data_IF_598057652980
#
_entry.id   IF_598057652980
#
_cell.length_a   1.000
_cell.length_b   1.000
_cell.length_c   1.000
_cell.angle_alpha   90.00
_cell.angle_beta   90.00
_cell.angle_gamma   90.00
#
_symmetry.space_group_name_H-M   'P 1'
#
loop_
_entity.id
_entity.type
_entity.pdbx_description
1 polymer ?
#
# COMPACT_ATOMS: atom_id res chain seq x y z
N UNK A 1 -11.74 -8.38 14.89
CA UNK A 1 -11.55 -7.30 14.19
C UNK A 1 -10.41 -7.28 13.39
N UNK A 2 -9.33 -7.78 13.28
CA UNK A 2 -8.47 -8.08 12.45
C UNK A 2 -8.35 -9.36 11.34
N UNK A 3 -8.91 -9.94 11.82
CA UNK A 3 -9.07 -11.23 10.65
C UNK A 3 -9.93 -10.59 9.49
N UNK A 4 -11.28 -9.89 9.67
CA UNK A 4 -12.12 -9.44 8.62
C UNK A 4 -11.51 -8.29 8.05
N UNK A 5 -10.35 -7.77 8.34
CA UNK A 5 -9.58 -6.41 7.19
C UNK A 5 -8.67 -7.36 6.99
N UNK A 6 -8.00 -8.83 7.02
CA UNK A 6 -7.08 -9.66 5.85
C UNK A 6 -7.71 -10.18 5.17
N UNK A 7 -9.09 -10.95 5.38
CA UNK A 7 -9.85 -11.53 4.34
C UNK A 7 -9.98 -10.28 3.13
N UNK A 8 -11.39 -9.62 3.55
CA UNK A 8 -11.44 -7.93 3.18
C UNK A 8 -10.08 -8.23 2.28
N UNK A 9 -8.41 -7.76 2.66
CA UNK A 9 -7.63 -6.87 2.15
C UNK A 9 -7.30 -8.10 0.61
N UNK A 10 -7.70 -9.47 0.74
CA UNK A 10 -7.19 -10.56 -0.26
C UNK A 10 -8.44 -9.79 -1.56
N UNK A 11 -10.07 -8.96 -1.25
CA UNK A 11 -10.60 -9.73 -1.87
C UNK A 11 -10.96 -8.11 -3.23
N UNK A 12 -10.50 -6.91 -2.08
CA UNK A 12 -10.14 -5.86 -3.34
C UNK A 12 -8.77 -5.76 -4.45
N UNK A 13 -9.19 -4.78 -5.14
CA UNK A 13 -8.41 -4.24 -6.47
C UNK A 13 -6.89 -3.36 -5.88
N UNK A 14 -6.22 -3.69 -6.66
CA UNK A 14 -5.07 -2.74 -6.23
C UNK A 14 -5.17 -1.36 -7.18
N UNK A 15 -5.67 -0.13 -6.20
CA UNK A 15 -6.00 1.41 -6.90
C UNK A 15 -4.68 1.99 -7.31
N UNK A 16 -3.61 1.60 -6.53
CA UNK A 16 -2.25 2.41 -6.65
C UNK A 16 -1.38 1.72 -6.91
N UNK A 17 -0.47 2.91 -8.27
CA UNK A 17 0.67 1.43 -8.64
C UNK A 17 1.75 2.44 -8.52
N UNK A 18 2.97 1.90 -7.90
CA UNK A 18 4.26 2.54 -7.44
C UNK A 18 5.24 1.99 -8.53
N UNK A 19 5.52 3.20 -8.95
CA UNK A 19 6.42 3.38 -10.11
C UNK A 19 7.99 3.73 -9.42
N UNK A 20 8.81 3.70 -11.04
CA UNK A 20 9.99 4.93 -10.71
C UNK A 20 10.30 5.83 -9.78
N UNK A 21 9.55 6.19 -9.94
CA UNK A 21 9.46 7.70 -9.08
C UNK A 21 9.30 7.89 -7.69
N UNK A 22 9.15 6.17 -7.15
CA UNK A 22 9.10 5.67 -5.94
C UNK A 22 7.85 6.08 -4.76
N UNK A 23 7.70 6.05 -3.67
CA UNK A 23 6.55 5.83 -3.07
C UNK A 23 5.80 7.33 -2.84
N UNK A 24 6.83 8.41 -2.46
CA UNK A 24 6.47 9.92 -2.79
C UNK A 24 5.47 10.22 -3.17
N UNK A 25 5.50 9.64 -4.77
CA UNK A 25 4.81 10.07 -6.14
C UNK A 25 3.21 9.39 -5.80
N UNK A 26 3.03 8.46 -4.89
CA UNK A 26 1.54 8.51 -4.65
C UNK A 26 1.13 8.64 -3.14
N UNK A 27 2.02 9.44 -1.88
CA UNK A 27 1.55 9.60 -0.80
C UNK A 27 0.25 10.34 -0.90
N UNK A 28 0.10 11.36 -1.06
CA UNK A 28 -1.29 12.38 -1.45
C UNK A 28 -2.11 11.12 -1.62
N UNK A 29 -1.97 10.79 -3.13
CA UNK A 29 -3.08 9.74 -3.33
C UNK A 29 -3.90 8.64 -2.76
N UNK A 30 -2.60 7.96 -1.54
CA UNK A 30 -3.02 7.17 -0.81
C UNK A 30 -4.16 7.54 0.27
N UNK A 31 -3.29 9.05 0.66
CA UNK A 31 -4.03 9.52 1.80
C UNK A 31 -5.97 9.81 1.49
N UNK A 32 -5.83 10.57 -0.19
CA UNK A 32 -7.34 10.74 -0.38
C UNK A 32 -8.05 9.62 -0.21
N UNK A 33 -7.56 8.39 -0.92
CA UNK A 33 -8.22 7.42 -1.00
C UNK A 33 -8.51 6.47 0.51
N UNK A 34 -7.71 6.95 1.16
CA UNK A 34 -7.92 6.26 2.43
C UNK A 34 -9.31 7.09 3.30
N UNK A 35 -9.10 8.41 3.10
CA UNK A 35 -9.91 9.28 3.64
C UNK A 35 -11.44 8.64 3.13
N UNK A 36 -11.53 7.66 1.85
CA UNK A 36 -13.09 7.52 1.32
C UNK A 36 -13.59 6.28 1.51
N UNK A 37 -12.42 5.72 1.96
CA UNK A 37 -12.07 3.95 1.95
C UNK A 37 -11.11 3.53 3.24
N UNK A 38 -12.13 2.09 4.03
CA UNK A 38 -11.53 1.78 5.00
C UNK A 38 -9.89 0.63 4.28
N UNK A 39 -10.21 0.87 3.17
CA UNK A 39 -8.90 -0.47 2.68
C UNK A 39 -8.99 -0.10 1.32
N UNK A 40 -6.99 0.16 1.47
CA UNK A 40 -7.08 0.40 0.06
C UNK A 40 -5.19 -0.21 -0.23
N UNK A 41 -5.40 -1.16 -1.53
CA UNK A 41 -4.49 -2.19 -1.90
C UNK A 41 -3.56 -1.05 -2.97
N UNK A 42 -1.95 -1.18 -2.59
CA UNK A 42 -1.49 -0.33 -3.46
C UNK A 42 -0.30 -2.09 -4.11
N UNK A 43 0.06 -1.54 -5.42
CA UNK A 43 1.00 -2.58 -6.49
C UNK A 43 2.00 -1.79 -6.03
N UNK A 44 3.04 -2.13 -6.44
CA UNK A 44 4.85 -1.92 -6.39
C UNK A 44 4.96 -2.54 -7.56
N UNK A 45 5.43 -1.58 -8.35
CA UNK A 45 5.72 -2.24 -10.15
C UNK A 45 7.60 -2.59 -9.48
N UNK A 46 8.01 -3.49 -10.59
CA UNK A 46 9.73 -3.99 -10.76
C UNK A 46 10.46 -2.41 -10.60
N UNK A 47 10.22 -1.32 -11.20
CA UNK A 47 10.67 -0.44 -11.14
C UNK A 47 10.87 0.32 -10.01
N UNK A 48 10.31 0.20 -8.99
CA UNK A 48 10.27 0.54 -7.37
C UNK A 48 10.86 0.00 -6.77
N UNK A 49 11.51 -1.16 -6.39
CA UNK A 49 12.24 -2.19 -5.82
C UNK A 49 13.51 -2.16 -6.06
N UNK A 50 14.41 -1.28 -7.41
CA UNK A 50 15.77 -1.68 -7.67
C UNK A 50 16.41 -1.63 -6.44
N UNK A 51 16.41 -1.23 -5.12
CA UNK A 51 17.56 -1.50 -4.11
C UNK A 51 16.94 -1.60 -3.05
N UNK A 52 15.17 -2.15 -2.79
CA UNK A 52 14.46 -2.25 -1.90
C UNK A 52 13.58 -3.12 -2.09
N UNK A 53 13.15 -3.77 -0.89
CA UNK A 53 11.95 -4.76 -0.86
C UNK A 53 10.37 -4.10 -0.64
N UNK A 54 9.49 -5.68 -1.18
CA UNK A 54 8.19 -4.66 -0.85
C UNK A 54 7.89 -4.58 0.67
N UNK A 55 8.09 -4.72 1.42
CA UNK A 55 8.10 -4.88 3.05
C UNK A 55 8.54 -3.18 3.53
N UNK A 56 9.84 -2.88 2.49
CA UNK A 56 10.55 -1.95 3.24
C UNK A 56 9.57 -0.55 3.06
N UNK A 57 9.62 -0.65 1.19
CA UNK A 57 8.60 0.53 0.63
C UNK A 57 7.20 0.75 1.56
N UNK A 58 6.76 -0.76 2.01
CA UNK A 58 5.38 -0.69 2.56
C UNK A 58 5.17 0.22 3.50
N UNK A 59 6.23 -0.56 4.62
CA UNK A 59 6.54 0.31 6.02
C UNK A 59 6.59 1.69 5.67
N UNK A 60 7.13 2.24 5.14
CA UNK A 60 8.00 3.28 5.49
C UNK A 60 6.87 4.63 4.29
N UNK A 61 6.03 3.56 3.25
CA UNK A 61 4.90 4.74 3.12
C UNK A 61 3.79 4.25 4.17
N UNK A 62 3.61 3.57 4.80
CA UNK A 62 2.89 3.43 5.70
C UNK A 62 2.89 5.01 7.18
N UNK A 63 4.23 4.71 6.92
CA UNK A 63 4.84 5.84 7.69
C UNK A 63 4.61 7.68 7.58
N UNK A 64 4.85 7.15 6.16
CA UNK A 64 4.55 8.69 5.39
C UNK A 64 2.89 9.19 5.84
N UNK A 65 2.34 8.65 5.47
CA UNK A 65 0.47 8.49 5.27
C UNK A 65 -0.03 8.47 6.45
N UNK A 66 0.78 8.13 7.17
CA UNK A 66 0.02 7.95 9.00
C UNK A 66 -1.26 6.65 9.10
N UNK A 67 -0.84 5.72 8.10
CA UNK A 67 -1.71 4.52 8.02
C UNK A 67 -1.49 3.72 8.54
N UNK A 68 -2.24 2.11 8.98
CA UNK A 68 -1.90 0.64 8.93
C UNK A 68 -1.47 -0.16 8.24
N UNK A 69 -0.68 -0.87 8.06
CA UNK A 69 -0.31 -1.70 7.33
C UNK A 69 -0.86 -2.92 7.72
N UNK A 70 -1.48 -3.25 6.98
CA UNK A 70 -2.42 -4.82 7.11
C UNK A 70 -2.12 -6.08 7.00
N UNK A 71 -1.62 -6.06 5.27
CA UNK A 71 -0.55 -7.06 4.80
C UNK A 71 0.34 -6.54 4.19
N UNK A 72 1.22 -7.49 3.88
CA UNK A 72 2.06 -7.32 2.29
C UNK A 72 1.74 -8.66 1.93
N UNK A 73 1.86 -8.73 0.90
CA UNK A 73 1.47 -9.81 0.08
C UNK A 73 2.68 -10.30 -1.39
N UNK A 74 3.21 -10.67 -2.07
CA UNK A 74 4.17 -10.74 -3.19
C UNK A 74 4.56 -9.05 -3.06
N UNK A 75 4.10 -8.31 -4.77
CA UNK A 75 4.76 -6.99 -4.53
C UNK A 75 3.02 -5.81 -4.69
N UNK A 76 2.26 -6.32 -3.64
CA UNK A 76 1.27 -5.22 -2.66
C UNK A 76 1.14 -5.31 -1.62
N UNK A 77 0.92 -4.38 -1.09
CA UNK A 77 0.12 -3.91 0.55
C UNK A 77 -1.11 -3.30 0.30
N UNK A 78 -1.55 -3.86 1.65
CA UNK A 78 -2.99 -2.74 2.34
C UNK A 78 -2.49 -2.20 3.00
N UNK A 79 -3.61 -0.82 2.96
CA UNK A 79 -3.60 -0.46 3.97
C UNK A 79 -4.69 0.73 4.65
N UNK A 80 -5.10 0.99 5.50
CA UNK A 80 -6.66 0.72 6.37
C UNK A 80 -5.99 2.25 7.08
#
# INVERSE_FOLDING_TARGET
MSDDLHERAHEIDATIRVGKRGIDSVTDELRDQLSERTLVKVKFLRSSRGGTTTDELATELALKVDAELIETRGHTAVYH
#
